data_IF_111888508260
#
_entry.id   IF_111888508260
#
_cell.length_a   1.000
_cell.length_b   1.000
_cell.length_c   1.000
_cell.angle_alpha   90.00
_cell.angle_beta   90.00
_cell.angle_gamma   90.00
#
_symmetry.space_group_name_H-M   'P 1'
#
loop_
_entity.id
_entity.type
_entity.pdbx_description
1 polymer ?
#
# COMPACT_ATOMS: atom_id res chain seq x y z
N UNK A 1 31.50 -7.65 7.83
CA UNK A 1 30.11 -6.79 8.01
C UNK A 1 29.30 -6.76 7.33
N UNK A 2 28.41 -8.11 7.97
CA UNK A 2 27.52 -7.55 8.63
C UNK A 2 25.71 -7.45 7.90
N UNK A 3 25.25 -8.15 7.87
CA UNK A 3 23.85 -8.75 7.31
C UNK A 3 23.57 -8.32 8.08
N UNK A 4 22.86 -7.05 7.48
CA UNK A 4 21.55 -6.09 8.44
C UNK A 4 20.03 -6.95 8.39
N UNK A 5 20.11 -7.61 9.59
CA UNK A 5 18.94 -7.95 10.01
C UNK A 5 18.01 -6.64 10.15
N UNK A 6 16.90 -6.93 9.22
CA UNK A 6 15.71 -5.79 9.61
C UNK A 6 14.89 -6.83 10.45
N UNK A 7 15.08 -6.74 11.53
CA UNK A 7 14.65 -7.73 12.43
C UNK A 7 13.43 -6.22 13.02
N UNK A 8 12.85 -6.13 12.46
CA UNK A 8 11.43 -4.97 12.67
C UNK A 8 11.41 -4.92 14.59
N UNK A 9 12.47 -4.26 14.69
CA UNK A 9 11.91 -3.97 16.61
C UNK A 9 10.80 -3.44 16.45
N UNK A 10 9.48 -4.27 16.90
CA UNK A 10 7.90 -4.27 17.16
C UNK A 10 7.87 -2.46 18.02
N UNK A 11 7.57 -1.76 17.43
CA UNK A 11 7.58 -0.66 18.11
C UNK A 11 6.77 -0.82 19.51
N UNK A 12 7.17 -0.28 20.33
CA UNK A 12 6.90 0.05 22.07
C UNK A 12 5.37 -0.21 21.80
N UNK A 13 3.98 -0.57 22.14
CA UNK A 13 3.14 -0.02 22.29
C UNK A 13 2.73 -0.51 23.79
N UNK A 14 3.02 0.67 23.94
CA UNK A 14 2.36 0.98 25.86
C UNK A 14 1.37 1.57 25.99
N UNK A 15 0.65 2.64 24.87
CA UNK A 15 -0.38 3.11 25.17
C UNK A 15 -1.65 2.31 24.45
N UNK A 16 -2.80 2.69 25.50
CA UNK A 16 -3.79 1.91 25.32
C UNK A 16 -5.02 2.82 25.46
N UNK A 17 -6.17 2.70 24.80
CA UNK A 17 -7.97 3.46 24.88
C UNK A 17 -8.73 2.48 24.91
N UNK A 18 -9.43 3.09 25.68
CA UNK A 18 -10.47 1.63 26.65
C UNK A 18 -11.66 2.60 26.41
N UNK A 19 -12.72 2.00 25.30
CA UNK A 19 -13.77 2.16 24.73
C UNK A 19 -15.14 1.56 24.79
N UNK A 20 -16.04 2.05 25.80
CA UNK A 20 -17.35 1.45 26.17
C UNK A 20 -18.23 1.00 25.23
N UNK A 21 -18.62 0.19 24.82
CA UNK A 21 -19.67 -0.38 23.84
C UNK A 21 -20.82 -0.91 24.03
N UNK A 22 -21.82 -0.76 23.69
CA UNK A 22 -23.25 -1.63 23.65
C UNK A 22 -23.31 -3.01 23.55
N UNK A 23 -24.06 -3.93 23.70
CA UNK A 23 -23.87 -5.04 23.63
C UNK A 23 -24.07 -5.70 21.97
N UNK A 24 -24.57 -5.09 21.72
CA UNK A 24 -25.15 -5.20 19.22
C UNK A 24 -23.71 -4.38 19.00
N UNK A 25 -23.31 -3.35 19.68
CA UNK A 25 -21.72 -2.55 18.76
C UNK A 25 -20.65 -3.71 19.36
N UNK A 26 -20.66 -4.28 20.36
CA UNK A 26 -19.23 -5.58 20.63
C UNK A 26 -19.64 -6.55 19.40
N UNK A 27 -20.90 -6.79 19.92
CA UNK A 27 -21.68 -8.69 18.94
C UNK A 27 -21.09 -8.43 17.44
N UNK A 28 -21.51 -7.18 16.79
CA UNK A 28 -20.92 -6.51 15.31
C UNK A 28 -19.77 -6.26 14.85
N UNK A 29 -19.01 -6.01 16.13
CA UNK A 29 -17.30 -5.58 15.77
C UNK A 29 -16.57 -7.11 16.07
N UNK A 30 -17.55 -8.18 16.73
CA UNK A 30 -16.78 -9.45 17.11
C UNK A 30 -16.98 -9.98 15.84
N UNK A 31 -18.29 -10.08 15.10
CA UNK A 31 -18.27 -10.93 14.23
C UNK A 31 -17.70 -10.57 12.99
N UNK A 32 -17.27 -9.56 12.83
CA UNK A 32 -16.13 -8.49 11.81
C UNK A 32 -15.01 -9.19 11.58
N UNK A 33 -14.56 -9.20 13.29
CA UNK A 33 -13.34 -9.48 13.53
C UNK A 33 -12.98 -11.07 13.07
N UNK A 34 -13.88 -11.96 13.55
CA UNK A 34 -13.87 -13.40 12.89
C UNK A 34 -13.68 -13.66 11.30
N UNK A 35 -14.62 -12.59 10.68
CA UNK A 35 -15.01 -12.46 9.64
C UNK A 35 -13.39 -12.32 8.59
N UNK A 36 -12.94 -11.66 9.22
CA UNK A 36 -11.64 -10.80 8.50
C UNK A 36 -10.22 -11.76 9.41
N UNK A 37 -10.37 -13.01 10.16
CA UNK A 37 -9.87 -13.77 10.86
C UNK A 37 -8.31 -13.12 11.50
N UNK A 38 -8.95 -11.96 12.11
CA UNK A 38 -8.20 -10.81 13.20
C UNK A 38 -8.95 -10.25 14.24
N UNK A 39 -8.07 -10.87 15.33
CA UNK A 39 -8.58 -10.33 16.53
C UNK A 39 -9.06 -8.61 16.81
N UNK A 40 -10.05 -8.31 17.70
CA UNK A 40 -10.83 -7.46 17.81
C UNK A 40 -10.12 -6.10 18.17
N UNK A 41 -8.95 -6.12 18.78
CA UNK A 41 -8.05 -5.57 18.82
C UNK A 41 -7.04 -4.76 17.72
N UNK A 42 -6.78 -6.04 16.64
CA UNK A 42 -6.43 -5.51 15.61
C UNK A 42 -7.14 -4.80 14.78
N UNK A 43 -8.70 -5.43 14.50
CA UNK A 43 -9.98 -4.14 14.03
C UNK A 43 -9.33 -2.92 14.26
N UNK A 44 -9.61 -2.56 15.82
CA UNK A 44 -9.84 -1.33 16.15
C UNK A 44 -8.12 -0.42 15.90
N UNK A 45 -7.70 -1.30 16.07
CA UNK A 45 -6.25 -0.34 16.25
C UNK A 45 -5.89 0.31 14.17
N UNK A 46 -6.33 -0.83 12.85
CA UNK A 46 -6.45 -0.46 11.66
C UNK A 46 -7.07 0.38 11.31
N UNK A 47 -8.30 0.73 12.11
CA UNK A 47 -9.80 1.94 11.99
C UNK A 47 -9.21 2.63 12.80
N UNK A 48 -8.42 3.15 14.12
CA UNK A 48 -7.93 3.99 14.74
C UNK A 48 -6.68 4.21 13.83
N UNK A 49 -5.84 3.89 13.16
CA UNK A 49 -4.48 3.99 11.84
C UNK A 49 -5.07 4.78 10.90
N UNK A 50 -5.61 4.39 10.40
CA UNK A 50 -6.94 4.87 9.29
C UNK A 50 -6.93 6.21 9.37
N UNK A 51 -7.98 6.54 10.55
CA UNK A 51 -8.73 7.96 11.15
C UNK A 51 -7.16 8.55 11.38
N UNK A 52 -6.25 8.02 12.02
CA UNK A 52 -5.57 8.73 12.02
C UNK A 52 -4.14 9.26 11.32
N UNK A 53 -4.54 8.87 9.98
CA UNK A 53 -3.70 9.72 8.55
C UNK A 53 -3.19 8.62 8.45
N UNK A 54 -2.44 7.33 9.43
CA UNK A 54 -1.38 6.71 8.88
C UNK A 54 -1.31 5.68 7.72
N UNK A 55 -2.55 5.55 6.94
CA UNK A 55 -2.65 5.11 6.05
C UNK A 55 -3.45 3.53 6.52
N UNK A 56 -3.87 3.10 5.01
CA UNK A 56 -4.83 1.28 5.27
C UNK A 56 -3.62 0.47 5.96
N UNK A 57 -3.79 -0.82 6.87
CA UNK A 57 -2.65 -1.71 6.95
C UNK A 57 -2.69 -2.86 5.89
N UNK A 58 -2.16 -2.38 5.06
CA UNK A 58 -1.66 -3.77 3.85
C UNK A 58 -0.95 -5.06 4.63
N UNK A 59 -1.75 -6.02 4.13
CA UNK A 59 -1.10 -7.44 4.98
C UNK A 59 -1.15 -8.51 3.58
N UNK A 60 -0.63 -9.47 3.73
CA UNK A 60 -0.49 -10.76 2.90
C UNK A 60 -0.01 -10.16 1.38
N UNK A 61 -0.65 -10.70 0.53
CA UNK A 61 -0.80 -10.26 -1.15
C UNK A 61 -0.13 -8.93 -1.38
N UNK A 62 -1.58 -8.17 -0.77
CA UNK A 62 -1.73 -7.00 -1.05
C UNK A 62 -0.10 -5.90 -0.57
N UNK A 63 0.61 -6.48 0.69
CA UNK A 63 1.62 -5.51 0.70
C UNK A 63 2.62 -6.04 -0.01
N UNK A 64 3.01 -7.49 -0.58
CA UNK A 64 3.55 -8.04 -1.51
C UNK A 64 3.85 -7.40 -2.89
N UNK A 65 2.50 -7.36 -3.03
CA UNK A 65 2.15 -6.59 -4.52
C UNK A 65 2.38 -4.82 -4.66
N UNK A 66 2.55 -4.17 -3.34
CA UNK A 66 2.66 -3.13 -3.03
C UNK A 66 4.68 -3.19 -3.39
N UNK A 67 5.48 -3.97 -2.91
CA UNK A 67 6.83 -4.22 -2.47
C UNK A 67 6.85 -4.47 -3.49
N UNK A 68 6.53 -5.04 -4.73
CA UNK A 68 6.76 -5.22 -6.34
C UNK A 68 6.83 -4.21 -6.84
N UNK A 69 5.53 -3.33 -6.78
CA UNK A 69 5.20 -2.05 -7.58
C UNK A 69 6.22 -1.39 -7.06
N UNK A 70 6.79 -0.94 -6.16
CA UNK A 70 8.37 -0.12 -5.88
C UNK A 70 9.70 -0.63 -6.49
N UNK A 71 9.83 -1.93 -6.02
CA UNK A 71 10.97 -2.65 -7.04
C UNK A 71 10.95 -1.94 -8.21
N UNK A 72 9.43 -1.99 -9.12
CA UNK A 72 9.61 -1.76 -10.48
C UNK A 72 9.81 -0.04 -10.63
N UNK A 73 9.08 0.58 -9.96
CA UNK A 73 9.29 2.04 -9.59
C UNK A 73 11.14 2.08 -9.86
N UNK A 74 11.76 1.88 -8.95
CA UNK A 74 13.20 1.71 -8.93
C UNK A 74 14.20 1.12 -9.97
N UNK A 75 13.58 0.27 -10.69
CA UNK A 75 13.78 -0.11 -11.94
C UNK A 75 14.00 0.90 -13.05
N UNK A 76 12.76 1.48 -13.26
CA UNK A 76 12.38 2.84 -13.86
C UNK A 76 13.63 3.79 -13.63
N UNK A 77 13.62 4.44 -12.52
CA UNK A 77 14.68 5.25 -12.15
C UNK A 77 15.50 5.03 -12.58
N UNK A 78 16.57 4.49 -12.12
CA UNK A 78 17.35 3.78 -12.57
C UNK A 78 18.08 3.83 -14.10
N UNK A 79 16.82 3.43 -15.21
CA UNK A 79 16.93 3.74 -16.62
C UNK A 79 16.71 5.00 -16.69
N UNK A 80 16.16 5.69 -16.42
CA UNK A 80 15.88 7.07 -16.71
C UNK A 80 16.84 7.31 -15.66
N UNK A 81 17.64 7.79 -14.93
CA UNK A 81 19.22 8.13 -14.68
C UNK A 81 20.46 7.71 -15.34
N UNK A 82 20.13 6.34 -15.95
CA UNK A 82 21.03 6.34 -17.27
C UNK A 82 20.77 6.49 -18.70
N UNK A 83 19.99 7.27 -18.79
CA UNK A 83 19.53 7.89 -20.32
C UNK A 83 20.16 9.52 -19.90
N UNK A 84 19.73 9.74 -18.36
CA UNK A 84 19.76 11.57 -18.06
C UNK A 84 22.05 11.29 -18.02
N UNK A 85 22.68 10.31 -17.75
CA UNK A 85 23.82 10.29 -17.46
C UNK A 85 24.34 10.10 -19.25
N UNK A 86 23.87 9.18 -19.67
CA UNK A 86 24.70 9.39 -21.33
C UNK A 86 24.20 10.42 -21.96
N UNK A 87 23.06 11.18 -22.26
CA UNK A 87 22.51 12.65 -22.52
C UNK A 87 23.77 13.83 -22.34
N UNK A 88 23.73 13.27 -20.38
CA UNK A 88 24.84 14.99 -20.14
C UNK A 88 26.27 14.26 -20.86
N UNK A 89 26.34 13.26 -20.94
CA UNK A 89 28.00 12.63 -21.31
C UNK A 89 28.46 13.25 -22.61
N UNK A 90 27.76 13.65 -23.41
CA UNK A 90 27.51 14.36 -24.75
C UNK A 90 27.68 13.03 -25.81
N UNK A 91 26.91 11.88 -24.89
CA UNK A 91 26.33 10.72 -26.28
C UNK A 91 25.01 10.57 -26.28
N UNK A 92 24.36 11.11 -27.18
CA UNK A 92 22.97 10.90 -27.48
C UNK A 92 22.75 10.07 -27.71
N UNK A 93 21.93 8.89 -26.47
CA UNK A 93 21.65 7.97 -27.24
C UNK A 93 20.61 7.78 -28.82
N UNK A 94 20.64 6.32 -29.76
CA UNK A 94 19.43 6.27 -30.77
C UNK A 94 18.46 6.82 -30.01
N UNK A 95 17.44 7.02 -30.89
CA UNK A 95 16.13 7.40 -31.09
C UNK A 95 15.21 6.35 -30.68
N UNK A 96 15.43 5.16 -30.98
CA UNK A 96 15.03 4.09 -30.88
C UNK A 96 15.20 3.91 -29.33
N UNK A 97 16.30 3.78 -28.90
CA UNK A 97 16.59 3.78 -27.19
C UNK A 97 15.70 4.51 -26.30
N UNK A 98 15.81 5.95 -26.66
CA UNK A 98 14.88 6.73 -26.20
C UNK A 98 13.26 6.37 -26.08
N UNK A 99 12.93 6.37 -27.67
CA UNK A 99 11.52 6.18 -27.79
C UNK A 99 11.38 4.78 -26.81
N UNK A 100 11.69 3.61 -27.28
CA UNK A 100 11.30 2.22 -26.21
C UNK A 100 11.14 2.70 -24.72
N UNK A 101 12.33 3.31 -24.29
CA UNK A 101 12.39 3.78 -22.67
C UNK A 101 11.09 4.59 -22.35
N UNK A 102 10.95 5.38 -22.95
CA UNK A 102 9.31 6.46 -22.82
C UNK A 102 8.17 5.84 -22.95
N UNK A 103 7.93 4.42 -24.16
CA UNK A 103 7.24 3.78 -24.45
C UNK A 103 6.85 3.03 -22.94
N UNK A 104 7.94 2.69 -22.23
CA UNK A 104 8.03 1.12 -21.06
C UNK A 104 7.36 2.22 -19.88
N UNK A 105 7.76 3.45 -19.75
CA UNK A 105 7.87 4.49 -18.56
C UNK A 105 6.21 5.08 -19.20
N UNK A 106 5.52 5.02 -20.05
CA UNK A 106 4.10 5.32 -20.24
C UNK A 106 3.27 4.18 -19.63
N UNK A 107 3.73 3.28 -20.51
CA UNK A 107 2.78 2.03 -20.00
C UNK A 107 3.31 1.20 -18.21
N UNK A 108 4.07 1.98 -17.76
CA UNK A 108 3.94 1.43 -16.72
C UNK A 108 3.27 2.48 -15.27
N UNK A 109 3.45 3.46 -15.94
CA UNK A 109 2.46 4.94 -15.21
C UNK A 109 1.04 4.65 -15.05
N UNK A 110 0.62 4.11 -16.73
CA UNK A 110 -0.67 3.97 -16.64
C UNK A 110 -1.27 2.84 -16.06
N UNK A 111 -0.55 1.70 -16.01
CA UNK A 111 -0.27 0.33 -15.43
C UNK A 111 -0.81 1.04 -13.59
N UNK A 112 0.38 2.04 -12.64
CA UNK A 112 -0.16 2.47 -11.75
C UNK A 112 -1.53 2.87 -11.68
N UNK A 113 -1.88 4.26 -12.09
CA UNK A 113 -3.29 4.47 -12.25
C UNK A 113 -4.32 3.86 -12.44
N UNK A 114 -4.45 2.19 -12.84
CA UNK A 114 -5.57 1.41 -13.11
C UNK A 114 -5.24 0.29 -11.54
N UNK A 115 -3.80 0.08 -11.36
CA UNK A 115 -3.95 -0.49 -9.92
C UNK A 115 -4.26 0.80 -8.46
N UNK A 116 -3.90 1.72 -8.84
CA UNK A 116 -4.55 2.54 -7.63
C UNK A 116 -5.74 3.16 -7.82
N UNK A 117 -6.81 3.17 -8.93
CA UNK A 117 -8.12 3.19 -9.06
C UNK A 117 -9.15 2.26 -8.59
N UNK A 118 -8.25 0.78 -8.87
CA UNK A 118 -8.97 -0.53 -8.62
C UNK A 118 -8.75 -0.47 -7.11
N UNK A 119 -7.82 -0.22 -6.22
CA UNK A 119 -7.42 -0.16 -5.02
C UNK A 119 -8.79 0.79 -4.20
N UNK A 120 -8.43 1.79 -4.61
CA UNK A 120 -9.66 3.19 -4.33
C UNK A 120 -10.73 2.75 -4.26
N UNK A 121 -11.30 1.88 -5.67
CA UNK A 121 -12.56 1.19 -5.58
C UNK A 121 -12.73 0.62 -4.63
N UNK A 122 -12.30 -0.72 -4.47
CA UNK A 122 -12.51 -1.63 -3.56
C UNK A 122 -12.47 -1.13 -1.85
N UNK A 123 -11.36 0.19 -1.82
CA UNK A 123 -11.67 0.43 -0.51
C UNK A 123 -13.22 1.02 -0.41
N UNK A 124 -13.62 1.77 -1.45
CA UNK A 124 -14.81 2.68 -1.26
C UNK A 124 -16.08 1.88 -1.41
N UNK A 125 -15.66 0.25 -1.57
CA UNK A 125 -16.91 -0.77 -1.93
C UNK A 125 -16.71 -1.49 -0.60
N UNK A 126 -15.95 -1.63 0.20
CA UNK A 126 -15.55 -2.57 1.55
C UNK A 126 -16.66 -1.79 2.28
N UNK A 127 -15.85 0.23 2.14
CA UNK A 127 -16.45 1.02 3.12
C UNK A 127 -18.04 1.10 3.09
N UNK A 128 -18.74 1.24 1.83
CA UNK A 128 -19.93 1.34 1.49
C UNK A 128 -20.77 0.06 2.04
N UNK A 129 -20.40 -1.27 1.79
CA UNK A 129 -21.05 -2.47 2.27
C UNK A 129 -20.77 -2.02 3.93
N UNK A 130 -19.87 -1.77 4.58
CA UNK A 130 -20.16 -1.37 6.08
C UNK A 130 -21.07 -0.47 6.14
N UNK A 131 -21.40 0.50 5.49
CA UNK A 131 -22.37 1.69 5.84
C UNK A 131 -23.36 1.43 5.27
N UNK A 132 -23.93 0.35 4.77
CA UNK A 132 -24.89 -0.06 3.97
C UNK A 132 -25.97 -1.00 4.62
N UNK A 133 -25.24 -1.88 5.43
CA UNK A 133 -25.97 -2.82 6.25
C UNK A 133 -26.98 -2.51 7.74
N UNK A 134 -26.77 -0.86 8.12
CA UNK A 134 -27.83 -0.68 8.95
C UNK A 134 -28.23 1.08 8.36
N UNK A 135 -29.48 0.45 7.42
CA UNK A 135 -30.72 1.84 7.84
C UNK A 135 -31.82 0.43 7.29
#
# INVERSE_FOLDING_TARGET
>A
MSETSIAQRRANRNRSVRVRLSEAEFAALTTFAEEAALPTSEVLRRLAREAGGFGPTFEGEVAQRLKSTVVQLRKVGVNLNQIARALNSGRAPSYEHLKGGIERLARLVAQHERDLDELRARSRARSRRLVGTNV
#
